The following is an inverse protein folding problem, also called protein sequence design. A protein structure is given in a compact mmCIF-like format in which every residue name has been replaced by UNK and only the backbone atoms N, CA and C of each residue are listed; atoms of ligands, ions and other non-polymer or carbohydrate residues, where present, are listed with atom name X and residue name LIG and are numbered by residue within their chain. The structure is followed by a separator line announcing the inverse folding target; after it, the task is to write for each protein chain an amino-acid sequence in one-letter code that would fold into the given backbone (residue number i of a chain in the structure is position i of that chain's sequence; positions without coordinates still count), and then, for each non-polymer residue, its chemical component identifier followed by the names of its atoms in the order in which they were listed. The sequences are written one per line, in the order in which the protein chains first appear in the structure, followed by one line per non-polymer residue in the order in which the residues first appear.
data_IF_667077307752
#
_entry.id   IF_667077307752
#
_cell.length_a   1.000
_cell.length_b   1.000
_cell.length_c   1.000
_cell.angle_alpha   90.00
_cell.angle_beta   90.00
_cell.angle_gamma   90.00
#
_symmetry.space_group_name_H-M   'P 1'
#
loop_
_entity.id
_entity.type
_entity.pdbx_description
1 polymer ?
#
# COMPACT_ATOMS: atom_id res chain seq x y z
N UNK A 1 68.67 -40.64 33.10
CA UNK A 1 68.27 -39.66 33.10
C UNK A 1 66.87 -39.37 32.33
N UNK A 2 65.68 -39.12 32.23
CA UNK A 2 64.40 -39.51 31.28
C UNK A 2 63.46 -38.39 31.71
N UNK A 3 63.61 -37.39 30.39
CA UNK A 3 62.68 -36.52 30.54
C UNK A 3 61.42 -36.36 29.95
N UNK A 4 60.39 -36.02 30.88
CA UNK A 4 58.74 -36.30 30.55
C UNK A 4 58.54 -35.21 29.92
N UNK A 5 57.90 -34.90 28.97
CA UNK A 5 57.27 -33.61 28.32
C UNK A 5 55.90 -33.74 28.07
N UNK A 6 55.09 -32.83 29.40
CA UNK A 6 53.94 -32.84 29.75
C UNK A 6 53.32 -32.22 28.57
N UNK A 7 52.69 -32.69 27.27
CA UNK A 7 51.83 -32.04 26.19
C UNK A 7 50.42 -31.05 27.42
N UNK A 8 50.57 -29.37 27.01
CA UNK A 8 49.05 -29.15 27.52
C UNK A 8 48.31 -28.81 26.44
N UNK A 9 47.25 -29.60 26.12
CA UNK A 9 45.79 -29.78 25.29
C UNK A 9 45.13 -28.26 25.60
N UNK A 10 45.15 -27.52 25.08
CA UNK A 10 44.18 -26.39 24.98
C UNK A 10 43.14 -26.62 24.19
N UNK A 11 42.16 -26.83 25.05
CA UNK A 11 40.94 -27.25 24.21
C UNK A 11 40.12 -25.84 24.09
N UNK A 12 39.51 -25.70 22.65
CA UNK A 12 39.38 -24.38 21.96
C UNK A 12 37.91 -24.39 22.25
N UNK A 13 36.82 -24.28 22.95
CA UNK A 13 35.47 -24.16 23.14
C UNK A 13 34.92 -23.06 22.68
N UNK A 14 34.32 -23.83 21.21
CA UNK A 14 33.59 -23.24 20.27
C UNK A 14 32.05 -22.56 21.08
N UNK A 15 32.06 -21.27 21.79
CA UNK A 15 31.14 -20.49 22.24
C UNK A 15 30.27 -20.66 21.28
N UNK A 16 28.94 -21.50 20.64
CA UNK A 16 27.99 -20.89 20.16
C UNK A 16 26.99 -19.91 20.76
N UNK A 17 27.29 -18.79 19.88
CA UNK A 17 26.87 -17.91 20.05
C UNK A 17 25.23 -17.69 20.27
N UNK A 18 24.68 -18.21 21.01
CA UNK A 18 23.31 -18.24 21.48
C UNK A 18 22.43 -16.78 20.40
N UNK A 19 21.69 -16.56 19.88
CA UNK A 19 21.39 -15.06 18.99
C UNK A 19 20.81 -14.72 20.53
N UNK A 20 21.06 -13.23 21.01
CA UNK A 20 20.38 -12.74 22.22
C UNK A 20 18.82 -12.87 21.99
N UNK A 21 17.86 -12.79 23.18
CA UNK A 21 16.60 -12.67 22.98
C UNK A 21 16.30 -11.38 22.57
N UNK A 22 16.27 -10.43 21.79
CA UNK A 22 15.37 -9.09 22.09
C UNK A 22 15.25 -8.75 23.09
N UNK A 23 15.48 -7.61 23.37
CA UNK A 23 14.73 -6.95 24.80
C UNK A 23 13.65 -6.67 24.80
N UNK A 24 12.69 -6.30 25.54
CA UNK A 24 11.32 -6.25 26.07
C UNK A 24 11.67 -4.75 25.19
N UNK A 25 12.31 -3.70 25.25
CA UNK A 25 12.48 -2.48 25.08
C UNK A 25 12.43 -2.64 23.34
N UNK A 26 13.24 -3.23 23.02
CA UNK A 26 13.58 -3.48 21.23
C UNK A 26 11.56 -4.09 20.76
N UNK A 27 11.46 -5.42 21.51
CA UNK A 27 10.02 -5.66 20.94
C UNK A 27 9.18 -4.98 21.01
N UNK A 28 8.82 -3.50 22.17
CA UNK A 28 7.98 -2.50 21.87
C UNK A 28 8.16 -1.33 20.87
N UNK A 29 9.56 -1.38 20.44
CA UNK A 29 9.87 0.01 20.17
C UNK A 29 9.05 -0.65 18.14
N UNK A 30 9.64 -2.18 18.00
CA UNK A 30 9.37 -2.76 17.07
C UNK A 30 8.15 -2.54 17.01
N UNK A 31 7.07 -2.78 18.05
CA UNK A 31 5.49 -2.60 17.57
C UNK A 31 4.96 -1.45 17.35
N UNK A 32 5.49 -0.12 18.20
CA UNK A 32 5.58 0.85 17.93
C UNK A 32 5.62 1.27 16.63
N UNK A 33 6.34 0.69 15.79
CA UNK A 33 7.04 1.06 14.39
C UNK A 33 6.04 0.71 13.49
N UNK A 34 5.43 -0.90 13.70
CA UNK A 34 5.04 -0.99 12.57
C UNK A 34 3.39 -0.13 13.09
N UNK A 35 3.35 0.03 14.23
CA UNK A 35 1.89 0.60 14.07
C UNK A 35 1.74 1.98 13.37
N UNK A 36 2.94 2.56 14.09
CA UNK A 36 3.35 4.05 12.86
C UNK A 36 3.27 3.87 11.60
N UNK A 37 4.22 3.10 10.95
CA UNK A 37 4.05 2.41 9.76
C UNK A 37 2.41 2.30 8.97
N UNK A 38 2.05 1.37 9.84
CA UNK A 38 0.09 1.03 9.59
C UNK A 38 -0.56 2.65 9.42
N UNK A 39 -0.49 3.49 10.03
CA UNK A 39 -0.83 4.16 10.23
C UNK A 39 -0.87 5.61 9.28
N UNK A 40 0.55 5.64 8.59
CA UNK A 40 0.90 6.17 7.75
C UNK A 40 0.69 5.72 6.09
N UNK A 41 0.88 4.57 6.03
CA UNK A 41 0.28 4.05 4.96
C UNK A 41 -1.50 3.72 4.67
N UNK A 42 -2.35 3.60 5.44
CA UNK A 42 -3.93 4.18 5.84
C UNK A 42 -3.74 5.56 5.34
N UNK A 43 -3.36 6.83 5.73
CA UNK A 43 -3.27 7.36 5.65
C UNK A 43 -2.54 8.26 4.19
N UNK A 44 -1.67 7.08 3.72
CA UNK A 44 -1.71 7.38 2.36
C UNK A 44 -2.38 6.71 1.68
N UNK A 45 -3.68 5.82 1.89
CA UNK A 45 -4.67 5.45 1.13
C UNK A 45 -5.91 6.11 1.23
N UNK A 46 -5.99 6.81 1.84
CA UNK A 46 -7.16 7.74 1.91
C UNK A 46 -6.41 9.07 1.27
N UNK A 47 -5.41 9.63 1.21
CA UNK A 47 -4.79 10.68 0.53
C UNK A 47 -4.82 10.58 -1.08
N UNK A 48 -5.41 9.43 -1.39
CA UNK A 48 -5.13 8.63 -2.87
C UNK A 48 -7.02 9.38 -3.55
N UNK A 49 -7.70 8.63 -2.57
CA UNK A 49 -8.83 9.34 -2.72
C UNK A 49 -9.26 10.85 -2.75
N UNK A 50 -8.61 11.57 -1.93
CA UNK A 50 -8.59 12.63 -1.42
C UNK A 50 -8.24 13.68 -2.63
N UNK A 51 -7.04 13.37 -3.10
CA UNK A 51 -6.13 14.27 -4.05
C UNK A 51 -6.90 13.67 -5.51
N UNK A 52 -7.67 12.44 -5.74
CA UNK A 52 -8.10 12.40 -7.21
C UNK A 52 -9.27 12.74 -7.00
N UNK A 53 -10.01 12.71 -6.26
CA UNK A 53 -11.73 14.03 -5.91
C UNK A 53 -11.49 15.24 -6.00
N UNK A 54 -10.25 15.93 -5.72
CA UNK A 54 -10.09 17.30 -5.27
C UNK A 54 -9.13 17.64 -6.60
N UNK A 55 -8.92 16.75 -8.05
CA UNK A 55 -8.48 17.06 -8.74
C UNK A 55 -6.60 17.46 -8.86
N UNK A 56 -6.37 17.37 -7.35
CA UNK A 56 -4.91 17.41 -7.54
C UNK A 56 -4.16 16.27 -7.84
N UNK A 57 -4.19 16.28 -8.95
CA UNK A 57 -3.09 14.88 -9.92
C UNK A 57 -1.51 15.67 -9.69
N UNK A 58 -1.47 16.58 -9.50
CA UNK A 58 0.24 16.99 -8.99
C UNK A 58 0.52 16.11 -7.75
N UNK A 59 -0.53 16.46 -6.44
CA UNK A 59 -0.12 15.75 -4.90
C UNK A 59 -0.67 14.39 -5.49
N UNK A 60 -1.72 13.64 -6.24
CA UNK A 60 -1.94 12.65 -6.16
C UNK A 60 -0.77 11.37 -6.54
N UNK A 61 -0.09 12.21 -7.72
CA UNK A 61 0.95 11.67 -8.50
C UNK A 61 2.60 11.07 -7.54
N UNK A 62 2.68 12.29 -6.75
CA UNK A 62 3.58 12.39 -5.29
C UNK A 62 3.70 11.60 -4.55
N UNK A 63 2.55 10.47 -4.37
CA UNK A 63 1.92 9.07 -3.56
C UNK A 63 2.55 8.18 -4.22
N UNK A 64 3.38 8.20 -4.90
CA UNK A 64 4.26 7.51 -6.07
C UNK A 64 5.22 7.26 -5.82
N UNK A 65 6.27 5.72 -5.99
CA UNK A 65 7.53 6.17 -5.92
C UNK A 65 8.07 6.51 -7.54
N UNK A 66 9.30 6.62 -7.61
CA UNK A 66 9.65 7.33 -8.40
C UNK A 66 9.75 6.67 -9.38
N UNK A 67 9.41 4.92 -9.61
CA UNK A 67 9.00 4.18 -11.00
C UNK A 67 8.10 3.18 -10.28
N UNK A 68 7.12 3.82 -9.31
CA UNK A 68 5.77 3.26 -8.93
C UNK A 68 4.41 3.28 -10.02
N UNK A 69 3.85 2.37 -10.16
CA UNK A 69 3.10 1.82 -11.42
C UNK A 69 1.73 2.43 -10.81
N UNK A 70 0.96 3.32 -11.73
CA UNK A 70 -0.35 2.64 -11.57
C UNK A 70 -1.50 1.86 -12.47
N UNK A 71 -2.38 1.35 -12.24
CA UNK A 71 -3.02 0.06 -13.69
C UNK A 71 -4.25 0.16 -13.22
N UNK A 72 -4.84 0.23 -13.95
CA UNK A 72 -6.86 0.29 -13.79
C UNK A 72 -7.46 0.22 -15.08
N UNK A 73 -8.59 0.10 -15.49
CA UNK A 73 -9.41 -0.10 -16.55
C UNK A 73 -9.33 0.73 -17.41
N UNK A 74 -8.65 1.93 -17.37
CA UNK A 74 -8.01 2.80 -18.14
C UNK A 74 -6.95 3.01 -18.64
N UNK A 75 -5.95 2.11 -18.33
CA UNK A 75 -4.70 1.43 -18.80
C UNK A 75 -3.78 0.99 -17.77
N UNK A 76 -2.26 1.30 -17.79
CA UNK A 76 -1.27 1.43 -16.98
C UNK A 76 -0.57 2.38 -17.38
N UNK A 77 0.33 3.14 -16.25
CA UNK A 77 1.34 4.55 -16.76
C UNK A 77 2.31 4.17 -15.18
N UNK A 78 3.74 4.69 -15.37
CA UNK A 78 4.71 4.26 -14.76
C UNK A 78 5.60 5.90 -14.42
N UNK A 79 6.06 5.88 -13.29
CA UNK A 79 6.54 7.12 -12.93
C UNK A 79 5.33 8.22 -12.43
N UNK A 80 5.87 9.23 -10.95
CA UNK A 80 4.73 10.45 -10.87
C UNK A 80 4.71 11.33 -12.46
N UNK A 81 5.56 11.79 -13.07
CA UNK A 81 5.13 12.65 -14.09
C UNK A 81 3.76 11.78 -14.98
N UNK A 82 4.16 10.60 -15.49
CA UNK A 82 3.34 9.80 -16.38
C UNK A 82 1.93 9.86 -15.84
N UNK A 83 1.87 9.29 -14.73
CA UNK A 83 0.66 9.53 -13.53
C UNK A 83 0.02 10.56 -13.43
N UNK A 84 0.49 11.89 -13.63
CA UNK A 84 0.16 12.73 -13.44
C UNK A 84 -0.39 13.25 -14.87
N UNK A 85 0.44 13.41 -15.43
CA UNK A 85 -0.44 13.30 -17.44
C UNK A 85 -1.84 12.72 -17.82
N UNK A 86 -1.58 11.40 -17.50
CA UNK A 86 -2.42 10.54 -17.66
C UNK A 86 -3.72 10.95 -16.87
N UNK A 87 -3.56 11.02 -15.41
CA UNK A 87 -4.67 11.65 -14.72
C UNK A 87 -5.34 12.42 -15.32
N UNK A 88 -4.49 13.57 -15.67
CA UNK A 88 -5.17 15.02 -16.26
C UNK A 88 -5.78 14.98 -17.53
N UNK A 89 -5.39 13.69 -18.13
CA UNK A 89 -6.02 13.57 -19.77
C UNK A 89 -7.35 12.45 -19.40
N UNK A 90 -7.15 11.52 -18.50
CA UNK A 90 -8.27 10.86 -18.32
C UNK A 90 -9.45 11.29 -17.90
N UNK A 91 -9.52 12.36 -16.83
CA UNK A 91 -10.07 13.02 -16.02
C UNK A 91 -10.01 14.54 -16.07
N UNK A 92 -10.18 15.13 -17.06
CA UNK A 92 -10.40 16.74 -17.52
C UNK A 92 -11.45 17.70 -16.47
N UNK A 93 -10.63 18.74 -16.30
CA UNK A 93 -11.55 19.81 -15.51
C UNK A 93 -11.69 19.54 -14.10
N UNK A 94 -12.02 20.17 -13.49
CA UNK A 94 -12.62 20.55 -12.39
C UNK A 94 -13.48 19.54 -11.52
N UNK A 95 -13.85 18.88 -10.48
CA UNK A 95 -15.18 18.11 -10.01
C UNK A 95 -16.11 18.81 -9.63
N UNK A 96 -16.49 19.19 -10.73
CA UNK A 96 -17.87 20.42 -10.97
C UNK A 96 -19.38 19.39 -10.23
N UNK A 97 -19.07 18.54 -10.36
CA UNK A 97 -20.37 17.58 -9.84
C UNK A 97 -20.35 16.48 -8.04
N UNK A 98 -19.11 17.33 -7.69
CA UNK A 98 -19.21 17.37 -6.55
C UNK A 98 -19.19 15.24 -6.20
N UNK A 99 -18.39 14.77 -7.23
CA UNK A 99 -18.19 13.00 -6.66
C UNK A 99 -16.91 12.75 -5.88
N UNK A 100 -17.28 11.56 -5.09
CA UNK A 100 -16.39 10.99 -4.18
C UNK A 100 -15.93 9.88 -4.07
N UNK A 101 -14.89 9.54 -3.79
CA UNK A 101 -14.44 7.94 -3.12
C UNK A 101 -14.82 7.51 -2.35
N UNK A 102 -15.38 6.42 -1.56
CA UNK A 102 -15.12 6.42 -0.58
C UNK A 102 -14.38 5.52 -0.15
N UNK A 103 -13.14 5.33 0.80
CA UNK A 103 -12.14 4.09 1.14
C UNK A 103 -12.66 3.33 2.10
N UNK A 104 -12.45 1.81 2.28
CA UNK A 104 -12.69 0.92 3.42
C UNK A 104 -12.55 -0.23 3.46
N UNK A 105 -12.19 -0.69 4.16
CA UNK A 105 -12.05 -2.37 4.55
C UNK A 105 -10.14 -2.49 4.57
N UNK A 106 -9.73 -1.47 5.03
CA UNK A 106 -8.35 -1.44 4.98
C UNK A 106 -7.22 -3.07 5.49
N UNK A 107 -7.04 -3.71 4.50
CA UNK A 107 -5.87 -4.53 5.17
C UNK A 107 -4.69 -4.43 4.78
N UNK A 108 -3.56 -4.13 5.73
CA UNK A 108 -1.91 -3.48 5.58
C UNK A 108 -1.38 -5.15 6.02
N UNK A 109 -0.20 -5.26 5.32
CA UNK A 109 0.63 -5.96 5.86
C UNK A 109 2.14 -5.36 5.51
N UNK A 110 2.65 -4.82 6.85
CA UNK A 110 4.02 -4.49 6.78
C UNK A 110 5.12 -5.27 7.29
N UNK A 111 6.17 -5.01 6.23
CA UNK A 111 7.59 -6.06 6.67
C UNK A 111 8.62 -5.58 5.80
N UNK A 112 9.16 -4.68 7.14
CA UNK A 112 10.14 -3.83 6.81
C UNK A 112 9.92 -2.43 5.89
N UNK A 113 10.80 -2.32 4.84
CA UNK A 113 10.42 -1.27 4.38
C UNK A 113 9.61 -1.52 3.12
N UNK A 114 8.82 -2.74 3.16
CA UNK A 114 8.23 -3.11 2.18
C UNK A 114 6.65 -3.67 2.67
N UNK A 115 5.37 -3.35 2.24
CA UNK A 115 4.26 -3.83 2.56
C UNK A 115 2.66 -3.95 1.38
N UNK A 116 2.09 -4.57 1.44
CA UNK A 116 0.89 -4.59 0.86
C UNK A 116 -0.49 -3.93 1.77
N UNK A 117 -1.25 -3.71 0.47
CA UNK A 117 -2.80 -3.10 1.14
C UNK A 117 -3.58 -3.92 0.12
N UNK A 118 -4.66 -4.25 0.79
CA UNK A 118 -5.79 -4.42 -0.01
C UNK A 118 -6.67 -3.63 0.34
N UNK A 119 -7.78 -3.13 0.22
CA UNK A 119 -9.09 -2.04 0.25
C UNK A 119 -9.65 -2.03 -0.83
N UNK A 120 -11.60 -1.74 -0.02
CA UNK A 120 -12.56 -1.65 -0.91
C UNK A 120 -12.76 0.22 -1.42
N UNK A 121 -13.11 0.08 -2.72
CA UNK A 121 -13.84 1.56 -2.95
C UNK A 121 -15.17 1.64 -3.31
N UNK A 122 -16.10 2.57 -3.02
CA UNK A 122 -16.70 3.31 -4.01
C UNK A 122 -16.52 4.84 -4.38
N UNK A 123 -17.72 4.66 -5.76
CA UNK A 123 -17.55 6.12 -6.67
C UNK A 123 -18.93 6.66 -6.38
N UNK A 124 -19.01 7.37 -5.42
CA UNK A 124 -20.54 8.09 -5.19
C UNK A 124 -20.71 9.11 -6.24
N UNK A 125 -21.44 9.48 -6.87
CA UNK A 125 -22.09 10.61 -7.79
C UNK A 125 -23.34 11.20 -7.44
N UNK A 126 -23.85 12.60 -7.58
CA UNK A 126 -25.34 12.98 -7.50
C UNK A 126 -26.33 12.24 -8.49
N UNK A 127 -27.23 12.00 -7.86
CA UNK A 127 -28.59 11.02 -8.67
C UNK A 127 -29.47 12.01 -8.56
N UNK A 128 -31.06 11.28 -8.86
CA UNK A 128 -32.14 12.47 -9.24
C UNK A 128 -32.55 13.02 -7.95
N UNK A 129 -33.07 13.69 -8.09
CA UNK A 129 -33.01 14.92 -6.36
C UNK A 129 -32.19 15.15 -5.62
N UNK A 130 -30.97 15.31 -5.83
CA UNK A 130 -29.57 15.20 -5.29
C UNK A 130 -29.14 14.08 -4.30
N UNK A 131 -29.85 12.51 -4.36
CA UNK A 131 -29.75 11.59 -3.78
C UNK A 131 -28.25 11.55 -3.90
N UNK A 132 -27.47 10.56 -3.00
CA UNK A 132 -25.94 9.86 -2.97
C UNK A 132 -26.16 8.52 -3.71
N UNK A 133 -25.81 8.62 -4.90
CA UNK A 133 -25.67 7.19 -5.47
C UNK A 133 -24.16 6.35 -5.84
N UNK A 134 -24.12 4.81 -5.65
CA UNK A 134 -22.93 4.37 -5.19
C UNK A 134 -22.96 3.97 -7.25
N UNK A 135 -22.55 4.66 -8.05
CA UNK A 135 -22.07 4.60 -9.93
C UNK A 135 -21.08 3.31 -9.86
N UNK A 136 -20.26 2.90 -8.80
CA UNK A 136 -19.29 2.07 -9.06
C UNK A 136 -18.58 1.40 -7.99
N UNK A 137 -18.22 0.67 -7.57
CA UNK A 137 -17.56 -0.11 -6.30
C UNK A 137 -16.35 -1.36 -7.22
N UNK A 138 -14.78 -1.34 -5.93
CA UNK A 138 -14.29 -2.21 -6.54
C UNK A 138 -13.32 -2.25 -5.58
N UNK A 139 -12.24 -2.40 -6.01
CA UNK A 139 -11.13 -3.14 -4.92
C UNK A 139 -9.71 -2.29 -5.50
N UNK A 140 -8.80 -1.67 -4.75
CA UNK A 140 -7.18 -1.94 -4.53
C UNK A 140 -6.52 -2.85 -4.42
N UNK A 141 -5.83 -3.06 -4.84
CA UNK A 141 -4.48 -3.86 -4.54
C UNK A 141 -3.16 -3.56 -4.80
N UNK A 142 -2.52 -3.41 -3.71
CA UNK A 142 -1.69 -2.78 -3.43
C UNK A 142 -0.03 -2.80 -3.12
N UNK A 143 1.00 -3.01 -3.83
CA UNK A 143 2.69 -2.32 -2.92
C UNK A 143 3.21 -1.48 -2.96
N UNK A 144 3.86 -1.31 -1.37
CA UNK A 144 3.79 0.08 -1.57
C UNK A 144 5.32 -0.64 -0.75
N UNK A 145 6.51 0.57 -0.89
CA UNK A 145 7.92 0.87 -0.10
C UNK A 145 8.04 2.25 0.23
N UNK A 146 9.03 2.16 1.19
CA UNK A 146 9.62 3.04 1.95
C UNK A 146 10.46 3.75 0.94
N UNK A 147 10.54 4.86 0.54
CA UNK A 147 11.10 5.89 -0.37
C UNK A 147 11.60 7.30 0.56
N UNK A 148 12.82 7.86 0.39
CA UNK A 148 13.27 8.89 1.38
C UNK A 148 12.26 8.86 2.50
N UNK A 149 12.72 7.82 3.24
CA UNK A 149 11.60 7.81 5.02
C UNK A 149 9.99 7.80 4.93
N UNK A 150 9.89 7.57 3.43
CA UNK A 150 8.29 7.62 3.41
C UNK A 150 7.63 6.72 2.78
N UNK A 151 6.26 6.06 3.02
CA UNK A 151 5.51 5.01 2.37
C UNK A 151 5.23 5.42 1.08
N UNK A 152 5.05 4.79 -0.04
CA UNK A 152 4.89 5.22 -1.20
C UNK A 152 4.21 3.95 -2.14
N UNK A 153 3.22 4.26 -3.09
CA UNK A 153 2.86 3.43 -3.83
C UNK A 153 4.39 3.05 -4.69
N UNK A 154 4.51 1.49 -4.80
CA UNK A 154 5.48 1.12 -5.57
C UNK A 154 4.30 0.13 -7.07
N UNK A 155 3.19 0.18 -6.23
CA UNK A 155 1.97 -0.60 -7.80
C UNK A 155 0.82 -0.04 -6.72
N UNK A 156 -0.28 0.05 -7.53
CA UNK A 156 -2.04 0.26 -7.48
C UNK A 156 -2.24 -0.47 -9.02
N UNK A 157 -3.07 -1.34 -8.27
CA UNK A 157 -4.01 -1.88 -9.56
C UNK A 157 -5.10 -1.79 -9.03
N UNK A 158 -5.99 -0.75 -9.84
CA UNK A 158 -7.85 -0.09 -9.38
C UNK A 158 -8.48 -1.56 -10.34
N UNK A 159 -9.11 -2.27 -9.57
CA UNK A 159 -10.34 -3.42 -10.53
C UNK A 159 -11.72 -2.76 -9.93
N UNK A 160 -12.39 -2.71 -10.97
CA UNK A 160 -13.77 -2.75 -10.63
C UNK A 160 -14.52 -3.78 -10.45
N UNK A 161 -15.09 -3.70 -9.62
CA UNK A 161 -16.00 -4.99 -9.38
C UNK A 161 -17.50 -5.16 -9.86
N UNK A 162 -18.11 -3.78 -9.87
CA UNK A 162 -19.47 -3.05 -10.10
C UNK A 162 -19.31 -2.07 -10.48
N UNK A 163 -20.11 -1.86 -12.13
CA UNK A 163 -19.94 -2.93 -12.62
C UNK A 163 -19.34 -3.92 -13.02
N UNK A 164 -19.52 -4.67 -13.11
CA UNK A 164 -18.34 -6.34 -13.78
C UNK A 164 -18.12 -6.25 -14.81
N UNK A 165 -16.70 -6.03 -15.43
CA UNK A 165 -16.32 -6.11 -16.66
C UNK A 165 -15.94 -7.44 -17.23
N UNK A 166 -16.49 -8.33 -16.26
CA UNK A 166 -16.71 -9.73 -16.80
C UNK A 166 -18.12 -10.42 -17.06
N UNK A 167 -18.06 -11.97 -17.17
CA UNK A 167 -19.59 -12.24 -16.96
C UNK A 167 -20.31 -12.08 -15.92
N UNK A 168 -21.72 -11.92 -15.81
CA UNK A 168 -22.21 -11.49 -14.65
C UNK A 168 -22.15 -12.48 -13.46
N UNK A 169 -21.81 -12.86 -12.60
CA UNK A 169 -22.12 -13.37 -11.78
C UNK A 169 -23.35 -14.39 -11.56
N UNK A 170 -23.07 -15.68 -11.71
CA UNK A 170 -23.29 -16.94 -11.34
C UNK A 170 -24.92 -16.40 -10.52
N UNK A 171 -25.69 -16.58 -10.76
CA UNK A 171 -27.05 -16.49 -9.53
C UNK A 171 -27.03 -17.79 -8.82
N UNK A 172 -27.11 -17.63 -7.49
CA UNK A 172 -27.33 -18.85 -7.02
C UNK A 172 -29.04 -18.97 -6.92
N UNK A 173 -29.76 -19.66 -7.82
CA UNK A 173 -30.93 -19.91 -7.63
C UNK A 173 -31.19 -20.83 -5.91
N UNK A 174 -32.04 -19.80 -5.71
CA UNK A 174 -32.67 -20.40 -3.95
C UNK A 174 -33.58 -21.53 -3.81
#
# INVERSE_FOLDING_TARGET
MTAFVIGLGIALQLQTAVPAAQSATERLASRIQRIEDTQEIERLLLNYGRHLDARDFKAYSLLFAKDGVWSGGMGTVQGPAAIQAFMEKAIPGPNAVHNYHVLSNFVIDVNGDTATAWSRWQFVVPGPNNTAVVAQSGRYDDTLIREDGRWKFKRRVASNDIPSSGPPPVQLQK
#
